data_IF_869617442035
#
_entry.id   IF_869617442035
#
_cell.length_a   1.000
_cell.length_b   1.000
_cell.length_c   1.000
_cell.angle_alpha   90.00
_cell.angle_beta   90.00
_cell.angle_gamma   90.00
#
_symmetry.space_group_name_H-M   'P 1'
#
loop_
_entity.id
_entity.type
_entity.pdbx_description
1 polymer ?
#
# COMPACT_ATOMS: atom_id res chain seq x y z
N UNK A 1 -25.38 -2.68 -8.43
CA UNK A 1 -23.69 -3.01 -8.41
C UNK A 1 -22.52 -2.52 -9.57
N UNK A 2 -23.10 -1.98 -10.82
CA UNK A 2 -22.33 -1.39 -11.47
C UNK A 2 -21.81 0.03 -11.29
N UNK A 3 -22.29 0.66 -10.37
CA UNK A 3 -22.52 2.26 -10.42
C UNK A 3 -21.05 2.14 -9.46
N UNK A 4 -21.45 1.81 -8.30
CA UNK A 4 -20.04 1.62 -7.04
C UNK A 4 -19.02 1.49 -7.28
N UNK A 5 -18.48 0.36 -8.03
CA UNK A 5 -17.86 0.20 -8.73
C UNK A 5 -16.94 1.30 -9.87
N UNK A 6 -17.99 1.43 -10.64
CA UNK A 6 -17.37 2.83 -11.39
C UNK A 6 -16.56 4.20 -10.47
N UNK A 7 -17.49 4.28 -9.82
CA UNK A 7 -17.91 5.69 -8.66
C UNK A 7 -16.58 5.51 -7.90
N UNK A 8 -15.98 4.14 -7.39
CA UNK A 8 -14.38 3.66 -6.48
C UNK A 8 -13.48 4.14 -7.51
N UNK A 9 -13.29 3.28 -8.83
CA UNK A 9 -12.44 3.55 -9.80
C UNK A 9 -11.94 4.68 -9.84
N UNK A 10 -13.14 5.41 -10.08
CA UNK A 10 -13.25 6.82 -10.77
C UNK A 10 -12.53 7.93 -9.98
N UNK A 11 -12.65 7.51 -7.99
CA UNK A 11 -12.23 7.70 -7.02
C UNK A 11 -11.16 7.98 -6.84
N UNK A 12 -10.54 7.02 -6.70
CA UNK A 12 -8.85 6.44 -6.42
C UNK A 12 -8.13 6.37 -7.78
N UNK A 13 -8.52 6.48 -8.97
CA UNK A 13 -7.30 6.77 -10.14
C UNK A 13 -7.68 8.00 -10.59
N UNK A 14 -8.84 8.89 -10.41
CA UNK A 14 -8.93 10.15 -11.13
C UNK A 14 -8.48 11.18 -10.40
N UNK A 15 -7.91 12.34 -11.10
CA UNK A 15 -7.80 13.44 -10.42
C UNK A 15 -8.79 14.05 -9.52
N UNK A 16 -8.21 15.03 -8.84
CA UNK A 16 -9.26 15.59 -7.67
C UNK A 16 -10.29 16.68 -8.59
N UNK A 17 -11.50 15.76 -8.60
CA UNK A 17 -12.54 16.28 -9.07
C UNK A 17 -13.41 16.95 -7.83
N UNK A 18 -14.00 18.05 -8.08
CA UNK A 18 -15.06 18.89 -6.84
C UNK A 18 -15.99 17.86 -6.73
N UNK A 19 -16.58 16.87 -8.04
CA UNK A 19 -17.37 15.96 -7.48
C UNK A 19 -17.43 14.90 -6.25
N UNK A 20 -16.35 14.42 -6.25
CA UNK A 20 -15.83 14.10 -4.89
C UNK A 20 -16.00 14.51 -3.67
N UNK A 21 -15.91 15.90 -3.55
CA UNK A 21 -16.68 16.79 -2.31
C UNK A 21 -18.05 16.72 -2.05
N UNK A 22 -19.10 16.42 -3.18
CA UNK A 22 -20.38 16.38 -2.98
C UNK A 22 -21.32 15.18 -2.53
N UNK A 23 -20.13 14.08 -2.89
CA UNK A 23 -20.67 12.95 -1.62
C UNK A 23 -20.67 13.28 0.01
N UNK A 24 -20.31 14.09 0.25
CA UNK A 24 -20.07 14.11 1.50
C UNK A 24 -19.59 15.56 1.90
N UNK A 25 -21.03 16.12 2.92
CA UNK A 25 -20.59 17.83 3.39
C UNK A 25 -22.14 18.19 3.48
N UNK A 26 -21.81 19.73 4.01
CA UNK A 26 -23.22 20.18 3.92
C UNK A 26 -23.87 21.01 2.10
N UNK A 27 -22.90 20.68 1.42
CA UNK A 27 -23.89 20.82 0.11
C UNK A 27 -23.64 19.51 -1.01
N UNK A 28 -24.18 18.68 -0.19
CA UNK A 28 -23.89 17.26 -0.88
C UNK A 28 -25.14 17.02 -1.69
N UNK A 29 -24.86 16.33 -2.91
CA UNK A 29 -25.37 16.22 -4.23
C UNK A 29 -25.40 15.08 -4.76
N UNK A 30 -26.15 13.83 -4.26
CA UNK A 30 -26.02 12.42 -4.33
C UNK A 30 -25.98 11.86 -5.80
N UNK A 31 -27.29 12.69 -6.58
CA UNK A 31 -27.73 11.79 -7.51
C UNK A 31 -26.85 12.21 -8.68
N UNK A 32 -26.16 13.89 -9.04
CA UNK A 32 -25.97 14.24 -9.55
C UNK A 32 -24.12 13.61 -9.61
N UNK A 33 -23.53 13.80 -8.35
CA UNK A 33 -22.28 13.64 -8.61
C UNK A 33 -21.80 12.07 -8.60
N UNK A 34 -22.94 11.05 -8.40
CA UNK A 34 -22.91 9.80 -8.87
C UNK A 34 -22.74 9.36 -10.26
N UNK A 35 -24.22 10.14 -11.42
CA UNK A 35 -24.03 9.96 -12.40
C UNK A 35 -22.60 10.54 -13.17
N UNK A 36 -21.98 11.92 -12.67
CA UNK A 36 -20.96 12.26 -13.33
C UNK A 36 -19.76 11.68 -13.20
N UNK A 37 -19.66 10.98 -11.69
CA UNK A 37 -18.09 10.35 -11.39
C UNK A 37 -18.29 8.64 -12.46
N UNK A 38 -19.86 8.12 -12.57
CA UNK A 38 -19.84 6.86 -13.19
C UNK A 38 -20.28 6.70 -14.64
N UNK A 39 -20.43 7.93 -15.44
CA UNK A 39 -20.79 8.49 -16.49
C UNK A 39 -19.01 9.02 -17.47
N UNK A 40 -19.35 10.60 -17.12
CA UNK A 40 -18.29 10.74 -18.10
C UNK A 40 -16.88 10.56 -16.96
N UNK A 41 -16.63 11.05 -16.40
CA UNK A 41 -15.21 11.07 -15.43
C UNK A 41 -14.73 9.62 -15.48
N UNK A 42 -15.66 8.52 -15.30
CA UNK A 42 -15.30 7.39 -15.55
C UNK A 42 -14.43 6.87 -16.95
N UNK A 43 -15.41 7.66 -18.08
CA UNK A 43 -14.56 7.20 -19.50
C UNK A 43 -13.06 7.99 -19.27
N UNK A 44 -13.27 9.16 -19.18
CA UNK A 44 -12.10 9.68 -18.91
C UNK A 44 -10.87 8.83 -18.25
N UNK A 45 -10.98 8.51 -16.45
CA UNK A 45 -10.17 8.19 -16.11
C UNK A 45 -9.43 7.01 -16.26
N UNK A 46 -10.61 6.01 -17.35
CA UNK A 46 -9.87 4.88 -17.61
C UNK A 46 -9.56 4.73 -19.18
N UNK A 47 -9.44 6.02 -19.95
CA UNK A 47 -9.07 6.35 -20.97
C UNK A 47 -7.34 6.82 -20.81
N UNK A 48 -7.52 7.55 -19.79
CA UNK A 48 -6.03 8.41 -19.14
C UNK A 48 -5.35 7.17 -18.80
N UNK A 49 -5.58 5.55 -18.32
CA UNK A 49 -5.03 4.93 -18.04
C UNK A 49 -3.92 5.37 -16.30
N UNK A 50 -4.94 5.63 -15.61
CA UNK A 50 -4.83 5.82 -14.13
C UNK A 50 -4.24 4.71 -13.36
N UNK A 51 -4.62 3.55 -13.83
CA UNK A 51 -4.25 2.28 -13.22
C UNK A 51 -3.18 1.86 -13.54
N UNK A 52 -2.83 1.92 -14.59
CA UNK A 52 -1.10 1.44 -15.23
C UNK A 52 -0.23 2.57 -15.12
N UNK A 53 -0.36 3.48 -14.81
CA UNK A 53 0.77 4.84 -14.41
C UNK A 53 0.65 4.65 -12.53
N UNK A 54 -0.29 4.73 -11.91
CA UNK A 54 0.16 4.22 -10.66
C UNK A 54 0.31 2.45 -10.04
N UNK A 55 0.39 1.48 -10.99
CA UNK A 55 0.98 0.23 -11.15
C UNK A 55 2.53 0.42 -11.81
N UNK A 56 2.96 0.74 -12.37
CA UNK A 56 3.94 1.00 -12.88
C UNK A 56 4.67 2.05 -12.05
N UNK A 57 4.52 3.40 -11.70
CA UNK A 57 5.54 4.60 -10.85
C UNK A 57 5.54 4.10 -9.30
N UNK A 58 4.55 3.40 -9.25
CA UNK A 58 4.11 3.38 -7.84
C UNK A 58 4.80 1.68 -6.82
N UNK A 59 3.19 1.10 -7.45
CA UNK A 59 3.44 -0.53 -7.03
C UNK A 59 4.37 -1.06 -7.52
N UNK A 60 5.24 -1.33 -8.53
CA UNK A 60 6.31 -1.50 -9.41
C UNK A 60 7.47 -1.46 -8.26
N UNK A 61 7.77 -0.37 -7.83
CA UNK A 61 9.20 -0.11 -7.02
C UNK A 61 8.74 -0.07 -5.85
N UNK A 62 7.99 -0.24 -5.25
CA UNK A 62 6.89 -0.35 -3.92
C UNK A 62 7.52 -1.99 -3.31
N UNK A 63 6.95 -3.07 -4.44
CA UNK A 63 7.06 -4.09 -4.16
C UNK A 63 8.81 -4.34 -3.99
N UNK A 64 9.58 -4.00 -5.40
CA UNK A 64 10.76 -4.57 -6.19
C UNK A 64 11.73 -3.76 -4.43
N UNK A 65 11.31 -2.49 -3.99
CA UNK A 65 12.44 -2.13 -2.85
C UNK A 65 11.96 -2.34 -1.87
N UNK A 66 10.52 -2.37 -1.26
CA UNK A 66 10.33 -2.90 -0.09
C UNK A 66 10.56 -4.38 0.30
N UNK A 67 9.99 -5.29 -0.66
CA UNK A 67 10.58 -6.52 -0.83
C UNK A 67 12.28 -6.49 -0.41
N UNK A 68 12.84 -6.13 -1.00
CA UNK A 68 14.55 -6.20 -0.75
C UNK A 68 14.82 -5.28 0.96
N UNK A 69 13.78 -4.47 1.16
CA UNK A 69 14.22 -3.81 2.42
C UNK A 69 13.68 -4.94 3.53
N UNK A 70 12.67 -5.90 3.19
CA UNK A 70 12.28 -6.53 4.59
C UNK A 70 13.39 -7.76 4.62
N UNK A 71 13.71 -8.37 3.77
CA UNK A 71 14.57 -9.43 2.81
C UNK A 71 16.14 -9.57 4.01
N UNK A 72 16.22 -8.01 3.89
CA UNK A 72 17.49 -7.53 4.38
C UNK A 72 17.46 -7.47 6.09
N UNK A 73 15.76 -6.60 6.46
CA UNK A 73 15.84 -6.93 7.90
C UNK A 73 15.89 -8.06 8.33
N UNK A 74 15.06 -8.73 7.81
CA UNK A 74 14.79 -10.15 7.85
C UNK A 74 16.13 -11.05 8.53
N UNK A 75 17.07 -10.99 7.07
CA UNK A 75 18.76 -10.96 7.21
C UNK A 75 18.94 -10.93 8.49
N UNK A 76 19.30 -9.52 9.26
CA UNK A 76 19.62 -8.88 10.21
C UNK A 76 19.51 -9.42 11.18
N UNK A 77 18.14 -9.37 11.62
CA UNK A 77 17.24 -10.20 12.88
C UNK A 77 17.31 -11.65 12.78
N UNK A 78 18.09 -12.42 11.79
CA UNK A 78 18.16 -13.77 11.81
C UNK A 78 19.35 -13.55 12.46
N UNK A 79 20.51 -13.10 12.03
CA UNK A 79 21.78 -13.09 12.42
C UNK A 79 22.06 -12.40 13.91
N UNK A 80 21.58 -11.33 14.03
CA UNK A 80 21.58 -10.88 15.89
C UNK A 80 21.00 -12.21 17.16
N UNK A 81 19.57 -12.40 16.11
CA UNK A 81 19.59 -14.20 16.87
C UNK A 81 20.15 -15.32 16.97
N UNK A 82 20.94 -15.28 16.31
CA UNK A 82 21.42 -16.44 16.02
C UNK A 82 23.06 -16.04 16.71
N UNK A 83 23.79 -14.84 16.92
CA UNK A 83 24.99 -14.34 17.48
C UNK A 83 24.37 -14.23 18.67
N UNK A 84 23.44 -13.88 19.38
CA UNK A 84 22.94 -13.68 20.70
C UNK A 84 22.61 -15.11 21.30
N UNK A 85 22.21 -16.01 20.46
CA UNK A 85 22.33 -17.42 21.13
C UNK A 85 23.20 -18.49 21.35
N UNK A 86 24.11 -17.99 20.55
CA UNK A 86 25.62 -18.66 20.12
C UNK A 86 26.49 -18.16 21.43
N UNK A 87 26.46 -16.90 21.71
CA UNK A 87 26.88 -16.04 22.45
C UNK A 87 26.52 -16.53 23.97
N UNK A 88 25.25 -16.37 24.26
CA UNK A 88 25.12 -17.51 25.39
C UNK A 88 25.25 -18.46 25.74
N UNK A 89 26.12 -19.16 24.86
CA UNK A 89 26.40 -20.50 24.75
C UNK A 89 27.52 -20.51 25.32
N UNK A 90 28.31 -20.06 24.63
CA UNK A 90 29.74 -19.73 25.01
C UNK A 90 29.93 -19.34 26.52
N UNK A 91 29.42 -18.26 26.96
CA UNK A 91 29.49 -18.01 28.82
C UNK A 91 28.93 -19.10 30.06
N UNK A 92 27.84 -20.02 29.34
CA UNK A 92 27.64 -20.87 30.32
C UNK A 92 28.50 -22.13 29.98
N UNK A 93 29.21 -22.28 29.19
CA UNK A 93 30.69 -23.02 29.10
C UNK A 93 31.43 -22.98 30.14
N UNK A 94 31.84 -21.23 29.95
CA UNK A 94 32.80 -21.17 30.75
C UNK A 94 32.58 -21.22 32.47
N UNK A 95 31.23 -21.42 33.01
CA UNK A 95 31.09 -20.66 34.30
C UNK A 95 31.22 -22.39 35.04
N UNK A 96 31.44 -23.56 34.04
CA UNK A 96 31.07 -24.49 34.96
C UNK A 96 32.62 -25.38 35.27
N UNK A 97 33.29 -24.92 34.58
CA UNK A 97 35.07 -25.57 35.40
C UNK A 97 35.53 -24.65 36.16
N UNK A 98 35.28 -23.85 37.26
CA UNK A 98 35.44 -23.73 38.65
C UNK A 98 34.89 -24.13 39.79
N UNK A 99 34.88 -25.60 40.16
CA UNK A 99 35.03 -26.25 41.00
C UNK A 99 35.87 -27.06 41.18
#
# INVERSE_FOLDING_TARGET
MKKGFKIFYTWAMGSNFNTKFRFIGPWKWNEGAEDIMSNELFIVVKRSGGFVYLATYTLVPFFIFGTMSMALYAFYTIYDLFAFCFGRRSKVGTSKTCE
#
